data_IF_282298887925
#
_entry.id   IF_282298887925
#
_cell.length_a   1.000
_cell.length_b   1.000
_cell.length_c   1.000
_cell.angle_alpha   90.00
_cell.angle_beta   90.00
_cell.angle_gamma   90.00
#
_symmetry.space_group_name_H-M   'P 1'
#
loop_
_entity.id
_entity.type
_entity.pdbx_description
1 polymer ?
#
# COMPACT_ATOMS: atom_id res chain seq x y z
N UNK A 1 -35.85 -15.31 24.77
CA UNK A 1 -35.86 -15.50 23.09
C UNK A 1 -34.90 -14.59 22.51
N UNK A 2 -33.81 -14.85 22.47
CA UNK A 2 -32.89 -13.84 21.86
C UNK A 2 -31.09 -14.52 21.39
N UNK A 3 -31.14 -15.36 21.56
CA UNK A 3 -29.58 -16.06 21.00
C UNK A 3 -29.56 -16.95 19.57
N UNK A 4 -30.90 -16.60 18.62
CA UNK A 4 -30.07 -17.66 17.52
C UNK A 4 -29.78 -16.79 16.12
N UNK A 5 -29.58 -15.88 16.13
CA UNK A 5 -29.08 -14.59 14.77
C UNK A 5 -27.89 -14.53 14.97
N UNK A 6 -27.11 -14.84 15.45
CA UNK A 6 -25.61 -14.56 15.56
C UNK A 6 -25.19 -15.92 14.78
N UNK A 7 -25.85 -17.11 15.08
CA UNK A 7 -25.04 -18.51 14.36
C UNK A 7 -25.06 -18.64 13.02
N UNK A 8 -26.39 -17.92 12.55
CA UNK A 8 -26.50 -18.03 11.02
C UNK A 8 -25.37 -17.34 10.17
N UNK A 9 -25.04 -16.07 10.83
CA UNK A 9 -24.51 -15.30 10.32
C UNK A 9 -22.75 -15.87 9.74
N UNK A 10 -22.16 -16.65 10.77
CA UNK A 10 -21.23 -16.97 10.86
C UNK A 10 -20.64 -18.79 9.68
N UNK A 11 -22.32 -19.49 10.10
CA UNK A 11 -22.25 -20.45 8.84
C UNK A 11 -22.20 -20.29 7.25
N UNK A 12 -22.88 -18.57 7.21
CA UNK A 12 -22.73 -18.10 5.68
C UNK A 12 -21.44 -17.77 5.17
N UNK A 13 -20.70 -17.01 6.12
CA UNK A 13 -19.65 -16.30 5.84
C UNK A 13 -18.29 -17.56 5.55
N UNK A 14 -18.61 -18.47 6.76
CA UNK A 14 -17.33 -19.33 6.41
C UNK A 14 -18.22 -20.63 4.89
N UNK A 15 -18.78 -20.33 4.50
CA UNK A 15 -18.79 -21.57 3.04
C UNK A 15 -18.55 -20.26 2.10
N UNK A 16 -19.07 -19.22 1.88
CA UNK A 16 -18.65 -18.39 1.28
C UNK A 16 -16.70 -18.03 1.00
N UNK A 17 -16.08 -18.21 1.87
CA UNK A 17 -14.86 -18.27 2.07
C UNK A 17 -13.80 -17.81 1.03
N UNK A 18 -13.63 -19.31 0.60
CA UNK A 18 -12.91 -19.31 -0.92
C UNK A 18 -13.78 -19.02 -1.97
N UNK A 19 -14.44 -18.69 -2.34
CA UNK A 19 -15.34 -17.96 -3.48
C UNK A 19 -15.10 -16.54 -3.50
N UNK A 20 -15.02 -15.91 -2.14
CA UNK A 20 -14.79 -14.68 -1.98
C UNK A 20 -13.64 -13.99 -2.40
N UNK A 21 -12.58 -14.73 -1.67
CA UNK A 21 -10.58 -14.73 -2.27
C UNK A 21 -10.50 -14.62 -3.53
N UNK A 22 -10.98 -16.42 -3.96
CA UNK A 22 -11.10 -16.35 -5.63
C UNK A 22 -12.07 -14.66 -6.47
N UNK A 23 -12.70 -14.59 -6.13
CA UNK A 23 -13.26 -13.32 -6.79
C UNK A 23 -12.78 -11.93 -6.79
N UNK A 24 -11.72 -11.76 -5.20
CA UNK A 24 -11.27 -10.31 -5.24
C UNK A 24 -10.10 -10.74 -6.09
N UNK A 25 -9.32 -12.03 -6.62
CA UNK A 25 -8.23 -11.99 -7.03
C UNK A 25 -8.36 -11.80 -8.63
N UNK A 26 -9.74 -12.33 -9.12
CA UNK A 26 -10.37 -12.36 -10.60
C UNK A 26 -10.34 -11.01 -11.13
N UNK A 27 -11.01 -10.36 -9.94
CA UNK A 27 -11.49 -8.84 -10.49
C UNK A 27 -10.14 -8.06 -10.30
N UNK A 28 -9.17 -8.03 -9.83
CA UNK A 28 -8.06 -7.00 -9.68
C UNK A 28 -7.25 -7.71 -11.13
N UNK A 29 -6.89 -9.07 -11.29
CA UNK A 29 -6.02 -9.72 -12.50
C UNK A 29 -7.12 -8.61 -13.56
N UNK A 30 -8.36 -8.78 -13.70
CA UNK A 30 -8.90 -8.63 -14.89
C UNK A 30 -8.86 -7.15 -15.30
N UNK A 31 -8.89 -6.16 -14.28
CA UNK A 31 -8.88 -4.96 -14.25
C UNK A 31 -7.43 -4.38 -14.66
N UNK A 32 -6.53 -5.34 -13.98
CA UNK A 32 -5.06 -4.94 -14.52
C UNK A 32 -4.85 -5.30 -15.70
N UNK A 33 -4.98 -6.66 -16.47
CA UNK A 33 -4.82 -6.83 -17.63
C UNK A 33 -5.88 -5.62 -18.78
N UNK A 34 -6.87 -4.73 -18.15
CA UNK A 34 -7.23 -3.74 -18.79
C UNK A 34 -6.96 -2.58 -19.19
N UNK A 35 -5.52 -2.44 -18.14
CA UNK A 35 -5.18 -0.83 -17.48
C UNK A 35 -3.68 -1.33 -18.39
N UNK A 36 -3.81 -2.22 -19.15
CA UNK A 36 -2.21 -2.83 -20.36
C UNK A 36 -1.59 -3.80 -18.99
N UNK A 37 -1.37 -4.16 -18.31
CA UNK A 37 -0.17 -4.79 -17.32
C UNK A 37 -0.45 -6.22 -17.44
N UNK A 38 0.23 -6.85 -17.43
CA UNK A 38 -0.11 -8.65 -17.02
C UNK A 38 0.18 -8.83 -19.11
N UNK A 39 0.45 -8.24 -19.85
CA UNK A 39 0.53 -8.45 -21.21
C UNK A 39 1.78 -9.36 -21.59
N UNK A 40 2.30 -9.91 -21.09
CA UNK A 40 3.36 -10.95 -21.10
C UNK A 40 2.94 -12.47 -20.44
N UNK A 41 1.74 -12.38 -19.68
CA UNK A 41 1.06 -13.26 -18.84
C UNK A 41 1.74 -13.86 -17.82
N UNK A 42 2.55 -13.31 -17.26
CA UNK A 42 2.90 -13.79 -15.90
C UNK A 42 2.47 -12.70 -14.92
N UNK A 43 2.67 -13.42 -13.31
CA UNK A 43 1.91 -12.52 -12.07
C UNK A 43 2.70 -13.88 -10.91
N UNK A 44 2.80 -12.71 -10.27
CA UNK A 44 3.59 -13.05 -8.62
C UNK A 44 2.96 -12.79 -8.04
N UNK A 45 2.92 -13.91 -6.93
CA UNK A 45 2.41 -13.99 -5.63
C UNK A 45 3.85 -13.96 -4.19
N UNK A 46 3.02 -13.11 -3.54
CA UNK A 46 4.18 -12.80 -2.29
C UNK A 46 3.68 -13.80 -0.87
N UNK A 47 4.44 -14.64 -0.64
CA UNK A 47 3.97 -15.51 0.51
C UNK A 47 4.49 -15.43 1.77
N UNK A 48 4.40 -15.29 3.22
CA UNK A 48 4.72 -15.35 4.31
C UNK A 48 4.62 -16.39 4.97
N UNK A 49 3.65 -17.44 4.81
CA UNK A 49 3.13 -18.74 5.17
C UNK A 49 2.24 -18.31 6.60
N UNK A 50 2.04 -16.89 6.47
CA UNK A 50 0.43 -16.73 7.33
C UNK A 50 -1.22 -17.00 6.30
N UNK A 51 -2.00 -16.89 7.18
CA UNK A 51 -3.20 -17.31 6.90
C UNK A 51 -3.48 -16.51 5.28
N UNK A 52 -3.56 -15.08 5.65
CA UNK A 52 -4.18 -13.87 4.41
C UNK A 52 -3.06 -14.36 3.08
N UNK A 53 -1.71 -14.59 3.45
CA UNK A 53 -0.40 -14.93 2.18
C UNK A 53 -1.12 -16.32 1.29
N UNK A 54 -1.38 -17.05 1.99
CA UNK A 54 -1.68 -18.86 1.75
C UNK A 54 -2.81 -18.72 0.81
N UNK A 55 -4.35 -17.66 1.62
CA UNK A 55 -5.38 -17.70 0.90
C UNK A 55 -4.85 -17.01 -0.34
N UNK A 56 -4.42 -16.07 -0.14
CA UNK A 56 -3.87 -15.31 -1.61
C UNK A 56 -3.47 -16.22 -2.72
N UNK A 57 -2.57 -17.05 -2.21
CA UNK A 57 -1.86 -17.85 -3.10
C UNK A 57 -2.80 -19.03 -3.50
N UNK A 58 -3.28 -19.75 -2.79
CA UNK A 58 -4.50 -20.86 -3.25
C UNK A 58 -5.45 -20.22 -4.40
N UNK A 59 -5.85 -19.22 -4.20
CA UNK A 59 -6.85 -18.07 -4.80
C UNK A 59 -6.26 -17.93 -6.43
N UNK A 60 -4.61 -17.27 -6.14
CA UNK A 60 -4.14 -16.93 -7.60
C UNK A 60 -4.00 -18.71 -8.50
N UNK A 61 -3.28 -19.24 -7.62
CA UNK A 61 -3.22 -20.68 -8.60
C UNK A 61 -4.33 -20.81 -9.45
N UNK A 62 -5.57 -21.19 -8.68
CA UNK A 62 -6.86 -21.24 -9.30
C UNK A 62 -7.22 -20.32 -10.02
N UNK A 63 -7.07 -19.03 -9.89
CA UNK A 63 -7.69 -17.61 -10.78
C UNK A 63 -6.72 -17.90 -12.29
N UNK A 64 -5.01 -17.40 -11.88
CA UNK A 64 -4.58 -16.74 -12.80
C UNK A 64 -4.45 -18.01 -13.92
N UNK A 65 -4.36 -19.17 -13.83
CA UNK A 65 -4.15 -20.46 -15.02
C UNK A 65 -5.80 -20.08 -16.03
N UNK A 66 -6.44 -19.50 -15.40
CA UNK A 66 -7.73 -19.65 -15.97
C UNK A 66 -7.97 -18.49 -16.75
N UNK A 67 -7.47 -17.16 -16.20
CA UNK A 67 -6.49 -16.27 -17.32
C UNK A 67 -6.10 -16.08 -17.70
N UNK A 68 -5.25 -17.32 -18.21
CA UNK A 68 -3.99 -17.48 -19.30
C UNK A 68 -2.78 -16.99 -18.69
N UNK A 69 -2.72 -16.86 -17.04
CA UNK A 69 -1.54 -16.08 -16.88
C UNK A 69 -1.41 -17.93 -16.04
N UNK A 70 0.75 -17.17 -15.89
CA UNK A 70 1.50 -18.09 -15.49
C UNK A 70 2.04 -17.38 -13.65
N UNK A 71 1.91 -18.63 -12.90
CA UNK A 71 2.09 -18.02 -12.07
C UNK A 71 3.37 -18.45 -11.00
N UNK A 72 4.08 -17.53 -10.28
CA UNK A 72 5.07 -17.52 -9.63
C UNK A 72 5.23 -17.39 -8.13
N UNK A 73 5.90 -18.31 -7.45
CA UNK A 73 5.47 -18.42 -6.12
C UNK A 73 6.98 -17.43 -5.20
N UNK A 74 6.77 -16.30 -4.69
CA UNK A 74 7.86 -15.75 -4.16
C UNK A 74 7.98 -15.97 -2.45
N UNK A 75 8.79 -16.32 -1.91
CA UNK A 75 8.81 -16.34 -0.30
C UNK A 75 9.93 -15.42 -0.22
N UNK A 76 9.83 -14.66 0.52
CA UNK A 76 10.62 -13.99 1.18
C UNK A 76 11.26 -14.11 2.61
N UNK A 77 12.67 -14.69 2.82
CA UNK A 77 13.64 -15.21 4.08
C UNK A 77 14.07 -14.22 4.61
N UNK A 78 13.59 -13.58 5.61
CA UNK A 78 14.42 -12.02 6.00
C UNK A 78 15.12 -12.50 7.34
N UNK A 79 15.65 -13.71 7.68
CA UNK A 79 16.88 -13.66 8.37
C UNK A 79 16.81 -13.26 9.74
N UNK A 80 15.46 -12.82 10.26
CA UNK A 80 14.96 -12.49 11.59
C UNK A 80 15.31 -12.83 12.96
N UNK A 81 14.99 -13.97 12.75
CA UNK A 81 14.77 -15.21 13.37
C UNK A 81 15.58 -16.45 13.16
N UNK A 82 15.85 -17.23 13.96
CA UNK A 82 16.68 -18.63 14.11
C UNK A 82 15.71 -19.44 13.10
N UNK A 83 14.90 -19.56 13.31
CA UNK A 83 14.11 -20.68 12.42
C UNK A 83 13.40 -19.68 11.00
N UNK A 84 13.72 -18.51 10.96
CA UNK A 84 13.49 -18.27 9.43
C UNK A 84 13.43 -18.49 7.98
N UNK A 85 14.73 -19.52 8.07
CA UNK A 85 15.02 -20.36 6.55
C UNK A 85 14.12 -21.56 6.77
N UNK A 86 14.03 -22.30 7.82
CA UNK A 86 12.64 -23.28 7.64
C UNK A 86 11.57 -22.72 7.69
N UNK A 87 11.10 -21.51 8.14
CA UNK A 87 9.50 -21.37 7.79
C UNK A 87 9.28 -20.86 6.38
N UNK A 88 10.59 -20.23 6.02
CA UNK A 88 10.56 -19.93 4.68
C UNK A 88 10.18 -21.65 3.68
N UNK A 89 11.44 -22.40 3.90
CA UNK A 89 10.60 -23.47 3.65
C UNK A 89 9.50 -24.09 3.40
N UNK A 90 9.03 -24.37 4.84
CA UNK A 90 7.43 -24.56 4.94
C UNK A 90 6.24 -23.86 3.67
N UNK A 91 6.84 -22.69 3.96
CA UNK A 91 6.12 -22.01 2.76
C UNK A 91 6.08 -21.76 1.49
N UNK A 92 7.14 -22.16 1.08
CA UNK A 92 7.46 -22.95 -0.58
C UNK A 92 7.14 -24.36 -0.72
N UNK A 93 7.50 -24.95 0.44
CA UNK A 93 6.42 -26.48 0.18
C UNK A 93 4.88 -26.41 -0.16
N UNK A 94 4.35 -25.78 1.04
CA UNK A 94 3.02 -25.07 0.77
C UNK A 94 2.29 -24.82 -0.41
N UNK A 95 3.29 -24.15 -1.46
CA UNK A 95 3.09 -23.43 -2.84
C UNK A 95 3.02 -24.52 -3.81
N UNK A 96 4.30 -25.50 -3.60
CA UNK A 96 3.83 -26.59 -4.19
C UNK A 96 3.01 -27.67 -4.11
N UNK A 97 2.85 -27.63 -2.94
CA UNK A 97 1.40 -28.63 -2.96
C UNK A 97 -0.05 -27.98 -3.52
N UNK A 98 0.08 -26.56 -3.21
CA UNK A 98 -0.97 -25.77 -4.12
C UNK A 98 -1.13 -25.73 -5.52
N UNK A 99 0.30 -26.76 -6.67
CA UNK A 99 0.42 -27.06 -7.73
C UNK A 99 1.14 -25.52 -8.43
N UNK A 100 1.50 -24.85 -7.65
CA UNK A 100 2.69 -23.51 -8.21
C UNK A 100 3.62 -24.22 -8.63
N UNK A 101 3.74 -24.40 -10.17
CA UNK A 101 4.97 -24.21 -11.26
C UNK A 101 6.17 -23.89 -10.86
N UNK A 102 6.31 -23.08 -10.38
CA UNK A 102 7.05 -21.91 -10.13
C UNK A 102 6.87 -21.48 -8.56
N UNK A 103 8.00 -21.80 -8.03
CA UNK A 103 8.36 -21.32 -6.32
C UNK A 103 9.59 -20.96 -6.03
N UNK A 104 10.07 -19.99 -5.57
CA UNK A 104 11.49 -19.25 -5.32
C UNK A 104 11.40 -18.52 -3.95
N UNK A 105 12.47 -19.28 -3.47
CA UNK A 105 12.76 -18.71 -2.02
C UNK A 105 13.94 -17.28 -2.34
N UNK A 106 13.81 -16.04 -1.73
CA UNK A 106 14.71 -15.13 -1.70
C UNK A 106 15.11 -14.93 -0.14
N UNK A 107 16.45 -15.16 0.07
CA UNK A 107 17.34 -14.70 1.32
C UNK A 107 17.38 -13.02 1.38
N UNK A 108 17.53 -12.48 2.62
CA UNK A 108 17.30 -10.78 2.05
C UNK A 108 17.89 -10.68 3.79
N UNK A 109 18.95 -9.87 3.43
CA UNK A 109 20.15 -8.68 4.53
C UNK A 109 18.74 -7.66 4.94
N UNK A 110 18.80 -7.76 6.32
CA UNK A 110 18.32 -6.67 6.46
C UNK A 110 19.40 -5.61 7.31
N UNK A 111 19.56 -4.66 6.56
CA UNK A 111 20.64 -3.60 6.99
C UNK A 111 19.63 -1.82 6.60
N UNK A 112 20.03 -1.26 7.81
CA UNK A 112 19.95 0.51 7.22
C UNK A 112 18.89 0.92 8.14
N UNK A 113 19.08 1.75 8.08
CA UNK A 113 18.74 3.06 9.16
C UNK A 113 16.67 3.37 9.45
N UNK A 114 16.18 3.42 10.13
CA UNK A 114 14.74 3.53 10.44
C UNK A 114 13.97 2.62 11.48
N UNK A 115 14.67 1.80 11.89
CA UNK A 115 14.51 0.53 13.01
C UNK A 115 14.25 -0.51 11.92
N UNK A 116 14.33 -1.80 12.81
CA UNK A 116 14.21 -3.30 11.80
C UNK A 116 12.94 -3.69 11.22
N UNK A 117 12.24 -2.97 11.69
CA UNK A 117 11.16 -3.55 10.79
C UNK A 117 10.86 -2.96 9.75
N UNK A 118 10.98 -1.32 9.22
CA UNK A 118 11.48 -0.74 8.30
C UNK A 118 12.34 -0.96 7.47
N UNK A 119 13.35 -1.57 7.93
CA UNK A 119 14.42 -2.14 6.93
C UNK A 119 14.12 -3.35 6.46
N UNK A 120 13.46 -4.27 7.67
CA UNK A 120 12.99 -5.58 6.98
C UNK A 120 11.92 -5.44 5.90
N UNK A 121 10.78 -4.59 5.65
CA UNK A 121 10.18 -4.18 4.76
C UNK A 121 10.57 -3.36 3.46
N UNK A 122 11.57 -2.74 4.02
CA UNK A 122 12.49 -2.44 2.19
C UNK A 122 12.82 -3.46 1.85
N UNK A 123 13.67 -3.92 2.10
CA UNK A 123 14.07 -5.12 1.89
C UNK A 123 13.63 -6.07 0.86
N UNK A 124 12.39 -6.99 1.94
CA UNK A 124 11.76 -7.34 1.44
C UNK A 124 10.65 -7.09 -0.11
N UNK A 125 10.61 -5.52 -0.14
CA UNK A 125 10.08 -4.76 -1.34
C UNK A 125 11.13 -4.27 -2.56
N UNK A 126 12.42 -4.67 -1.92
CA UNK A 126 13.88 -4.82 -2.88
C UNK A 126 13.89 -5.88 -3.81
N UNK A 127 13.66 -7.06 -2.28
CA UNK A 127 14.20 -8.83 -3.44
C UNK A 127 12.94 -9.18 -3.93
N UNK A 128 11.21 -8.68 -3.72
CA UNK A 128 10.00 -9.13 -4.57
C UNK A 128 10.44 -8.19 -5.89
N UNK A 129 10.86 -6.90 -6.16
CA UNK A 129 10.68 -6.07 -7.12
C UNK A 129 12.20 -7.07 -8.12
N UNK A 130 13.31 -7.40 -7.58
CA UNK A 130 14.01 -7.56 -8.11
C UNK A 130 13.65 -9.16 -8.74
N UNK A 131 13.25 -9.89 -7.93
CA UNK A 131 12.40 -11.40 -8.33
C UNK A 131 11.07 -11.60 -9.44
N UNK A 132 10.58 -9.89 -10.13
CA UNK A 132 9.74 -10.07 -10.75
C UNK A 132 10.33 -10.83 -11.95
N UNK A 133 8.96 -11.22 -12.70
CA UNK A 133 9.39 -12.99 -13.71
C UNK A 133 9.34 -12.32 -15.11
N UNK A 134 8.98 -10.92 -15.50
CA UNK A 134 8.51 -9.85 -16.51
C UNK A 134 8.52 -8.39 -15.99
N UNK A 135 8.98 -7.38 -16.88
CA UNK A 135 8.74 -6.45 -16.47
C UNK A 135 7.38 -5.73 -16.37
N UNK A 136 6.54 -6.14 -17.00
CA UNK A 136 4.98 -6.01 -16.87
C UNK A 136 3.82 -6.83 -15.41
N UNK A 137 4.70 -7.61 -15.09
CA UNK A 137 4.36 -8.57 -14.36
C UNK A 137 4.05 -7.64 -12.94
N UNK A 138 3.13 -8.27 -11.99
CA UNK A 138 2.67 -8.04 -11.21
C UNK A 138 2.94 -8.94 -9.46
N UNK A 139 3.45 -8.15 -8.68
CA UNK A 139 3.43 -9.25 -7.12
C UNK A 139 1.92 -9.26 -5.98
N UNK A 140 1.49 -10.04 -5.68
CA UNK A 140 0.29 -10.13 -5.22
C UNK A 140 0.62 -9.97 -4.07
N UNK A 141 0.07 -9.14 -2.99
CA UNK A 141 0.37 -9.23 -1.64
C UNK A 141 -1.21 -9.33 -1.19
N UNK A 142 -0.63 -10.19 0.17
CA UNK A 142 -1.86 -10.74 1.18
C UNK A 142 -2.25 -9.78 2.13
N UNK A 143 -2.39 -8.30 1.69
CA UNK A 143 -3.62 -7.09 2.42
C UNK A 143 -4.25 -7.17 2.63
N UNK A 144 -5.11 -7.14 3.65
CA UNK A 144 -6.78 -7.35 3.90
C UNK A 144 -7.33 -6.00 4.57
N UNK A 145 -8.95 -6.11 4.26
CA UNK A 145 -9.20 -5.37 5.29
C UNK A 145 -8.85 -4.53 6.30
N UNK A 146 -8.54 -5.63 7.18
CA UNK A 146 -7.87 -5.16 8.75
C UNK A 146 -6.80 -4.00 8.06
N UNK A 147 -5.60 -4.55 7.44
CA UNK A 147 -4.53 -4.03 7.13
C UNK A 147 -4.82 -2.45 6.58
N UNK A 148 -5.72 -2.39 6.00
CA UNK A 148 -6.20 -1.21 5.49
C UNK A 148 -6.77 -0.38 6.45
N UNK A 149 -7.53 -0.40 7.22
CA UNK A 149 -7.81 0.25 8.61
C UNK A 149 -6.89 0.39 9.45
N UNK A 150 -5.89 -0.77 9.46
CA UNK A 150 -4.48 -0.25 10.77
C UNK A 150 -3.51 0.82 9.83
N UNK A 151 -3.74 1.20 8.32
CA UNK A 151 -2.89 1.97 7.85
C UNK A 151 -3.55 2.67 7.92
N UNK A 152 -4.78 3.58 7.76
CA UNK A 152 -5.74 4.33 8.11
C UNK A 152 -4.91 4.67 9.60
N UNK A 153 -5.92 4.77 10.34
CA UNK A 153 -5.56 4.82 11.55
C UNK A 153 -3.73 5.27 12.05
N UNK A 154 -3.03 4.74 11.54
CA UNK A 154 -1.31 5.10 11.38
C UNK A 154 -1.29 6.58 10.90
N UNK A 155 -2.46 6.41 9.50
CA UNK A 155 -2.20 7.74 8.74
C UNK A 155 -2.08 9.07 9.36
N UNK A 156 -4.11 8.86 10.25
CA UNK A 156 -4.99 9.62 11.20
C UNK A 156 -3.42 10.08 12.43
N UNK A 157 -3.55 9.24 13.07
CA UNK A 157 -2.46 9.58 13.97
C UNK A 157 -0.90 10.17 13.70
N UNK A 158 -0.32 9.80 12.58
CA UNK A 158 0.76 11.14 12.37
C UNK A 158 0.56 12.68 11.58
N UNK A 159 -0.34 12.32 11.43
CA UNK A 159 -1.20 13.92 10.94
C UNK A 159 -0.29 14.43 9.81
N UNK A 160 -0.18 13.33 9.19
CA UNK A 160 0.51 13.52 7.53
C UNK A 160 0.06 13.53 6.64
N UNK A 161 -1.59 14.29 6.40
CA UNK A 161 -2.44 14.91 6.00
C UNK A 161 -2.83 13.70 4.77
N UNK A 162 -4.11 14.17 4.31
CA UNK A 162 -4.56 13.07 2.86
C UNK A 162 -4.00 12.02 2.14
N UNK A 163 -3.06 12.30 1.69
CA UNK A 163 -2.04 10.80 1.00
C UNK A 163 -1.58 10.11 2.47
N UNK A 164 -1.64 10.26 3.95
CA UNK A 164 -1.19 9.40 4.54
C UNK A 164 -2.57 8.57 4.98
N UNK A 165 -3.71 9.35 4.83
CA UNK A 165 -5.31 8.87 5.29
C UNK A 165 -5.74 8.06 4.28
N UNK A 166 -5.07 8.07 2.81
CA UNK A 166 -6.01 7.52 1.80
C UNK A 166 -5.73 6.12 1.62
N UNK A 167 -5.07 5.49 2.64
CA UNK A 167 -4.22 4.17 2.80
C UNK A 167 -3.67 3.42 1.41
N UNK A 168 -3.63 1.94 1.79
CA UNK A 168 -3.44 1.46 0.64
C UNK A 168 -4.23 1.43 -0.61
N UNK A 169 -3.18 1.61 -2.29
CA UNK A 169 -4.10 1.30 -3.61
C UNK A 169 -3.78 -0.20 -3.94
N UNK A 170 -5.57 -0.45 -4.14
CA UNK A 170 -5.37 -2.01 -4.70
C UNK A 170 -4.42 -2.34 -5.68
N UNK A 171 -4.08 -1.48 -7.09
CA UNK A 171 -2.81 -1.97 -8.21
C UNK A 171 -2.18 -0.52 -7.84
N UNK A 172 -1.29 -0.76 -7.63
CA UNK A 172 0.23 0.41 -7.96
C UNK A 172 1.16 -0.33 -8.48
N UNK A 173 1.25 -0.55 -9.25
CA UNK A 173 2.60 -1.29 -9.98
C UNK A 173 3.81 -1.20 -9.79
N UNK A 174 4.69 -2.30 -9.38
CA UNK A 174 4.49 -3.65 -9.55
C UNK A 174 3.71 -4.33 -8.48
N UNK A 175 2.94 -3.96 -7.69
CA UNK A 175 2.23 -4.19 -6.62
C UNK A 175 0.21 -4.21 -6.83
N UNK A 176 -0.02 -5.45 -6.70
CA UNK A 176 -1.45 -6.06 -6.43
C UNK A 176 -1.75 -6.41 -5.08
N UNK A 177 -3.01 -5.24 -4.49
CA UNK A 177 -3.71 -6.26 -3.63
C UNK A 177 -4.81 -6.30 -3.44
N UNK A 178 -4.92 -7.85 -4.24
CA UNK A 178 -6.55 -7.81 -4.38
C UNK A 178 -7.84 -8.27 -2.64
N UNK A 179 -7.12 -8.22 -1.86
CA UNK A 179 -7.55 -8.35 -0.46
C UNK A 179 -8.23 -7.27 0.57
N UNK A 180 -7.28 -5.90 -0.33
CA UNK A 180 -7.79 -4.58 0.48
C UNK A 180 -9.02 -4.94 1.23
N UNK A 181 -10.08 -5.39 0.31
CA UNK A 181 -11.64 -5.24 0.47
C UNK A 181 -12.08 -6.61 1.34
N UNK A 182 -11.24 -8.04 1.53
CA UNK A 182 -11.73 -9.02 1.84
C UNK A 182 -11.50 -8.90 3.59
N UNK A 183 -12.08 -9.51 4.83
CA UNK A 183 -11.70 -9.36 5.75
C UNK A 183 -11.10 -10.15 6.27
N UNK A 184 -9.91 -10.57 7.46
CA UNK A 184 -8.85 -11.02 7.79
C UNK A 184 -9.58 -12.79 8.25
N UNK A 185 -10.90 -12.27 8.42
CA UNK A 185 -11.64 -13.55 9.03
C UNK A 185 -12.12 -14.44 8.09
N UNK A 186 -12.25 -14.19 6.49
CA UNK A 186 -12.82 -14.76 5.97
C UNK A 186 -11.34 -15.58 5.08
N UNK A 187 -10.30 -14.51 5.01
CA UNK A 187 -8.95 -15.76 4.61
C UNK A 187 -8.31 -16.74 5.37
N UNK A 188 -8.83 -16.87 6.78
CA UNK A 188 -8.76 -17.25 7.82
C UNK A 188 -9.35 -18.66 7.61
N UNK A 189 -10.92 -18.37 7.66
CA UNK A 189 -11.85 -19.77 6.81
C UNK A 189 -11.87 -19.91 5.79
N UNK A 190 -10.87 -19.43 4.95
CA UNK A 190 -10.77 -20.11 3.20
C UNK A 190 -9.85 -20.89 3.57
N UNK A 191 -8.33 -20.75 4.46
CA UNK A 191 -7.10 -21.74 4.65
C UNK A 191 -7.95 -22.77 5.29
N UNK A 192 -8.67 -22.29 6.57
CA UNK A 192 -9.46 -23.85 6.98
C UNK A 192 -10.45 -24.66 5.99
N UNK A 193 -11.31 -24.20 4.86
CA UNK A 193 -11.78 -25.06 3.77
C UNK A 193 -10.58 -25.93 2.80
N UNK A 194 -9.55 -25.15 2.84
CA UNK A 194 -8.93 -25.56 1.67
C UNK A 194 -7.53 -26.74 2.66
N UNK A 195 -8.07 -26.99 4.08
CA UNK A 195 -6.74 -27.78 4.75
C UNK A 195 -5.69 -27.12 4.57
N UNK A 196 -5.48 -25.56 4.32
CA UNK A 196 -3.85 -24.94 4.73
C UNK A 196 -3.95 -24.88 6.10
N UNK A 197 -2.05 -25.37 6.38
CA UNK A 197 -1.78 -24.73 8.03
C UNK A 197 -1.09 -23.66 8.27
N UNK A 198 -1.73 -22.29 8.21
CA UNK A 198 -0.26 -20.96 8.12
C UNK A 198 -0.25 -21.32 9.25
N UNK A 199 1.40 -20.41 9.09
CA UNK A 199 2.26 -20.57 10.37
C UNK A 199 1.76 -19.67 11.30
N UNK A 200 2.06 -19.65 12.49
CA UNK A 200 1.71 -18.57 13.28
C UNK A 200 2.87 -17.76 14.07
N UNK A 201 3.27 -16.54 12.87
CA UNK A 201 4.48 -15.33 13.67
C UNK A 201 4.18 -14.76 14.99
N UNK A 202 5.50 -15.56 15.69
CA UNK A 202 5.35 -15.14 16.92
C UNK A 202 5.06 -13.22 17.14
N UNK A 203 5.62 -12.55 15.86
CA UNK A 203 5.85 -10.94 16.12
C UNK A 203 4.29 -10.43 15.82
N UNK A 204 3.64 -11.13 15.84
CA UNK A 204 2.03 -11.06 14.98
C UNK A 204 1.25 -10.59 16.27
N UNK A 205 1.85 -11.03 17.61
CA UNK A 205 1.23 -10.55 19.19
C UNK A 205 2.15 -10.25 20.07
N UNK A 206 3.04 -9.63 19.45
CA UNK A 206 4.09 -9.20 20.20
C UNK A 206 3.48 -7.28 20.14
N UNK A 207 3.20 -6.83 21.75
CA UNK A 207 2.96 -5.64 21.61
C UNK A 207 3.51 -4.44 21.28
N UNK A 208 4.87 -4.69 21.31
CA UNK A 208 6.08 -3.90 20.78
C UNK A 208 5.53 -3.10 20.05
N UNK A 209 5.21 -3.76 18.71
CA UNK A 209 4.58 -3.40 17.21
C UNK A 209 3.20 -2.70 17.30
N UNK A 210 3.29 -1.08 17.04
CA UNK A 210 2.11 -0.44 16.76
C UNK A 210 1.17 -0.98 16.01
N UNK A 211 1.39 -1.66 15.30
CA UNK A 211 0.24 -2.30 14.28
C UNK A 211 -0.52 -3.41 15.09
N UNK A 212 -0.07 -4.34 15.64
CA UNK A 212 -0.63 -5.30 16.89
C UNK A 212 -1.68 -4.62 17.82
N UNK A 213 -0.70 -3.67 18.31
CA UNK A 213 -1.86 -2.84 19.56
C UNK A 213 -3.01 -2.28 18.57
N UNK A 214 -3.06 -1.69 17.43
CA UNK A 214 -4.29 -1.05 16.99
C UNK A 214 -4.85 -2.65 16.45
N UNK A 215 -4.75 -3.89 15.74
CA UNK A 215 -5.18 -4.84 15.79
C UNK A 215 -6.28 -5.33 16.79
N UNK A 216 -4.90 -5.41 18.27
CA UNK A 216 -5.75 -6.21 19.06
C UNK A 216 -6.53 -5.55 19.79
N UNK A 217 -6.05 -3.92 20.27
CA UNK A 217 -6.66 -3.22 21.29
C UNK A 217 -7.69 -1.99 20.62
N UNK A 218 -7.38 -1.51 19.52
CA UNK A 218 -8.13 -0.19 19.24
C UNK A 218 -8.83 -0.56 18.32
N UNK A 219 -8.52 -1.36 17.35
CA UNK A 219 -9.77 -1.63 16.31
C UNK A 219 -11.10 -2.54 16.93
N UNK A 220 -10.62 -3.57 17.88
CA UNK A 220 -12.10 -3.55 18.58
C UNK A 220 -12.63 -3.43 19.75
N UNK A 221 -12.20 -2.20 20.20
CA UNK A 221 -12.43 -1.30 20.85
C UNK A 221 -13.59 -0.04 19.96
N UNK A 222 -12.89 0.37 18.92
CA UNK A 222 -13.37 0.94 18.18
C UNK A 222 -14.97 0.32 17.17
N UNK A 223 -14.69 -1.01 17.21
CA UNK A 223 -15.82 -1.91 16.96
C UNK A 223 -17.27 -1.75 18.31
N UNK A 224 -16.47 -2.07 19.03
CA UNK A 224 -17.43 -2.22 20.42
C UNK A 224 -18.19 -0.96 20.12
N UNK A 225 -17.60 0.88 20.56
CA UNK A 225 -17.73 1.89 20.62
C UNK A 225 -18.79 2.28 20.07
N UNK A 226 -18.76 1.78 18.50
CA UNK A 226 -19.08 2.48 17.33
C UNK A 226 -19.88 1.65 16.86
N UNK A 227 -20.37 0.03 17.34
CA UNK A 227 -21.38 -0.64 17.15
C UNK A 227 -21.28 -1.00 15.90
N UNK A 228 -19.78 -1.58 15.65
CA UNK A 228 -19.36 -2.44 14.04
C UNK A 228 -19.34 -1.74 12.94
N UNK A 229 -18.75 -2.06 12.23
CA UNK A 229 -18.34 -1.55 10.51
C UNK A 229 -16.99 -0.66 10.73
N UNK A 230 -16.49 -0.56 11.52
CA UNK A 230 -15.34 0.30 11.77
C UNK A 230 -14.36 0.09 10.26
N UNK A 231 -13.90 -1.17 10.23
CA UNK A 231 -12.86 -1.26 9.60
C UNK A 231 -13.16 -1.23 7.90
N UNK A 232 -14.32 -1.04 7.33
CA UNK A 232 -15.33 -1.23 6.25
C UNK A 232 -15.52 0.57 6.30
N UNK A 233 -15.64 0.99 7.50
CA UNK A 233 -15.82 2.18 7.02
C UNK A 233 -14.64 3.71 7.21
N UNK A 234 -13.49 2.83 7.48
CA UNK A 234 -12.44 3.00 7.53
C UNK A 234 -11.65 3.10 5.64
N UNK A 235 -12.21 1.88 5.60
CA UNK A 235 -11.55 1.76 4.16
C UNK A 235 -12.49 2.05 2.97
N UNK A 236 -13.48 2.83 3.14
CA UNK A 236 -14.34 3.46 2.50
C UNK A 236 -13.98 4.71 2.59
N UNK A 237 -13.87 5.23 3.45
CA UNK A 237 -13.21 6.99 3.25
C UNK A 237 -11.90 6.98 2.94
N UNK A 238 -11.46 6.16 3.30
CA UNK A 238 -9.91 5.81 2.08
C UNK A 238 -9.87 6.20 0.76
N UNK A 239 -10.65 5.31 0.63
CA UNK A 239 -11.14 4.98 -1.21
C UNK A 239 -11.59 6.38 -1.84
N UNK A 240 -12.24 6.46 -0.80
CA UNK A 240 -13.03 8.46 -1.63
C UNK A 240 -11.97 9.41 -1.46
N UNK A 241 -11.00 9.26 -0.23
CA UNK A 241 -10.44 9.99 -0.29
C UNK A 241 -8.94 10.19 -1.27
N UNK A 242 -8.99 9.19 -1.76
CA UNK A 242 -7.97 8.46 -2.69
C UNK A 242 -8.54 8.97 -3.84
N UNK A 243 -10.28 9.22 -4.67
CA UNK A 243 -10.45 9.41 -5.75
C UNK A 243 -10.27 10.85 -5.66
N UNK A 244 -10.90 11.95 -4.75
CA UNK A 244 -10.27 13.14 -4.56
C UNK A 244 -9.18 13.91 -4.99
N UNK A 245 -8.42 12.60 -4.09
CA UNK A 245 -6.83 12.96 -4.33
C UNK A 245 -6.43 12.47 -6.09
N UNK A 246 -6.81 11.85 -6.66
CA UNK A 246 -6.46 11.93 -7.85
C UNK A 246 -6.83 12.46 -9.05
N UNK A 247 -7.83 13.12 -8.50
CA UNK A 247 -8.87 14.17 -9.16
C UNK A 247 -8.09 15.62 -9.21
N UNK A 248 -7.32 15.54 -7.63
CA UNK A 248 -6.72 17.10 -8.21
C UNK A 248 -5.25 16.49 -8.63
N UNK A 249 -4.88 15.75 -8.56
CA UNK A 249 -3.48 15.67 -9.14
C UNK A 249 -3.26 15.55 -10.81
N UNK A 250 -4.40 15.14 -10.89
CA UNK A 250 -4.78 14.89 -12.45
C UNK A 250 -5.24 16.53 -13.19
N UNK A 251 -6.00 17.56 -11.92
CA UNK A 251 -5.87 19.13 -12.56
C UNK A 251 -4.22 19.29 -12.97
N UNK A 252 -3.41 19.94 -11.04
CA UNK A 252 -2.63 19.77 -11.02
C UNK A 252 -1.71 19.28 -12.26
N UNK A 253 -1.41 18.23 -12.94
CA UNK A 253 -0.70 17.65 -14.00
C UNK A 253 -1.50 18.45 -15.45
N UNK A 254 -2.28 19.11 -15.27
CA UNK A 254 -2.39 19.97 -16.32
C UNK A 254 -1.82 20.94 -16.27
N UNK A 255 -1.24 21.62 -15.62
CA UNK A 255 -0.40 22.92 -15.18
C UNK A 255 1.12 23.03 -15.68
N UNK A 256 1.79 23.81 -16.55
CA UNK A 256 2.98 23.00 -17.12
C UNK A 256 3.90 23.75 -16.32
N UNK A 257 4.70 23.40 -16.33
CA UNK A 257 6.26 23.96 -15.22
C UNK A 257 7.33 23.95 -15.65
N UNK A 258 7.36 23.48 -17.42
CA UNK A 258 8.65 23.75 -17.90
C UNK A 258 9.49 24.84 -18.29
N UNK A 259 9.20 25.88 -18.11
CA UNK A 259 9.92 27.03 -18.44
C UNK A 259 9.67 27.92 -16.91
N UNK A 260 9.88 27.31 -15.96
CA UNK A 260 9.33 27.81 -14.52
C UNK A 260 8.09 27.99 -14.07
N UNK A 261 8.10 28.35 -12.88
CA UNK A 261 6.41 28.74 -12.60
C UNK A 261 5.68 29.36 -12.37
N UNK A 262 5.01 30.12 -13.27
CA UNK A 262 3.89 31.45 -13.25
C UNK A 262 3.67 32.07 -12.29
N UNK A 263 3.74 32.64 -11.83
CA UNK A 263 3.21 32.92 -10.05
C UNK A 263 1.73 33.87 -10.14
N UNK A 264 1.28 34.12 -11.35
CA UNK A 264 0.03 34.82 -11.50
C UNK A 264 -0.68 33.96 -11.87
N UNK A 265 -0.66 32.66 -12.71
CA UNK A 265 -1.04 31.64 -13.18
C UNK A 265 -1.60 30.98 -12.28
N UNK A 266 -0.59 30.29 -11.26
CA UNK A 266 -0.53 29.74 -9.93
C UNK A 266 -1.93 30.69 -8.66
N UNK A 267 -1.83 31.51 -8.94
CA UNK A 267 -2.47 31.97 -7.80
C UNK A 267 -4.04 32.53 -8.02
N UNK A 268 -4.34 32.38 -9.70
CA UNK A 268 -5.82 31.90 -9.82
C UNK A 268 -6.40 30.50 -9.48
N UNK A 269 -5.50 29.60 -9.31
CA UNK A 269 -5.56 28.07 -9.04
C UNK A 269 -6.04 27.74 -7.81
N UNK A 270 -7.18 27.06 -7.17
CA UNK A 270 -7.17 26.58 -5.52
C UNK A 270 -5.93 26.60 -5.01
N UNK A 271 -5.82 27.11 -3.96
CA UNK A 271 -4.59 25.79 -2.87
C UNK A 271 -4.50 24.59 -2.52
N UNK A 272 -5.45 23.91 -2.96
CA UNK A 272 -5.11 22.28 -3.09
C UNK A 272 -4.03 22.28 -4.49
N UNK A 273 -4.59 22.53 -5.54
CA UNK A 273 -4.27 22.29 -6.75
C UNK A 273 -2.90 23.11 -6.78
N UNK A 274 -2.75 24.59 -6.43
CA UNK A 274 -1.82 25.49 -6.21
C UNK A 274 -0.22 24.41 -5.62
N UNK A 275 -0.63 23.80 -4.42
CA UNK A 275 0.26 23.13 -3.77
C UNK A 275 0.53 21.89 -4.26
N UNK A 276 -0.28 21.14 -5.08
CA UNK A 276 0.06 20.20 -5.95
C UNK A 276 0.77 20.11 -7.38
N UNK A 277 1.09 21.29 -7.65
CA UNK A 277 1.74 21.82 -8.81
C UNK A 277 2.88 22.57 -8.07
N UNK A 278 3.13 23.04 -7.25
CA UNK A 278 4.22 23.71 -6.47
C UNK A 278 5.24 22.18 -5.91
N UNK A 279 4.36 21.09 -5.57
CA UNK A 279 5.18 19.90 -4.73
C UNK A 279 5.70 19.22 -6.09
N UNK A 280 4.67 19.06 -7.15
CA UNK A 280 5.56 17.97 -8.26
C UNK A 280 7.16 19.22 -8.88
N UNK A 281 6.41 20.44 -8.93
CA UNK A 281 7.55 20.95 -9.69
C UNK A 281 8.71 21.22 -8.80
N UNK A 282 9.06 21.51 -6.88
CA UNK A 282 9.99 20.98 -6.35
C UNK A 282 10.98 19.97 -6.41
N UNK A 283 10.22 19.04 -6.30
CA UNK A 283 10.53 17.40 -6.64
C UNK A 283 11.05 17.10 -7.87
N UNK A 284 10.85 17.86 -8.77
CA UNK A 284 11.04 17.69 -10.42
C UNK A 284 12.57 18.09 -10.26
N UNK A 285 12.86 18.97 -9.42
CA UNK A 285 13.64 20.18 -9.55
C UNK A 285 15.07 19.47 -8.27
N UNK A 286 14.47 18.19 -7.97
CA UNK A 286 15.72 18.04 -6.92
C UNK A 286 15.23 17.72 -5.40
N UNK A 287 14.21 18.79 -4.93
CA UNK A 287 13.73 18.53 -3.06
C UNK A 287 13.78 17.49 -2.97
N UNK A 288 14.54 16.71 -2.01
CA UNK A 288 14.07 15.96 -1.54
C UNK A 288 13.29 15.87 0.25
N UNK A 289 13.13 14.93 1.15
CA UNK A 289 12.20 15.07 2.11
C UNK A 289 11.43 16.44 2.36
N UNK A 290 10.33 17.01 1.21
CA UNK A 290 9.51 18.43 1.03
C UNK A 290 8.35 17.89 2.48
N UNK A 291 8.84 18.79 3.39
CA UNK A 291 7.58 18.65 4.57
C UNK A 291 6.32 19.71 3.90
N UNK A 292 5.27 19.72 4.39
CA UNK A 292 3.94 20.51 4.37
C UNK A 292 4.55 21.76 4.75
N UNK A 293 5.45 21.95 5.63
CA UNK A 293 5.81 23.61 5.97
C UNK A 293 6.39 23.99 5.19
N UNK A 294 7.11 23.47 4.35
CA UNK A 294 7.90 23.96 2.98
C UNK A 294 7.12 24.25 1.80
N UNK A 295 5.89 23.27 2.09
CA UNK A 295 5.45 23.37 0.82
C UNK A 295 4.38 24.95 0.75
N UNK A 296 3.70 24.72 2.27
CA UNK A 296 3.25 25.99 2.82
C UNK A 296 3.86 27.32 2.18
N UNK A 297 4.80 27.25 2.96
CA UNK A 297 5.75 28.42 2.91
C UNK A 297 5.93 28.65 1.08
N UNK A 298 6.72 28.06 0.81
CA UNK A 298 6.33 28.03 -1.34
C UNK A 298 5.09 28.42 -1.48
N UNK A 299 3.91 27.75 -1.24
CA UNK A 299 2.92 28.67 -1.47
C UNK A 299 2.58 30.48 -0.81
N UNK A 300 3.02 30.43 0.42
CA UNK A 300 2.84 32.02 0.41
C UNK A 300 3.31 32.81 -0.62
N UNK A 301 4.67 32.18 -1.54
CA UNK A 301 4.98 33.33 -2.26
C UNK A 301 4.49 33.35 -3.69
N UNK A 302 3.11 32.79 -3.73
CA UNK A 302 2.08 32.75 -4.55
C UNK A 302 0.71 33.42 -3.88
N UNK A 303 0.28 32.84 -3.20
CA UNK A 303 -0.90 33.04 -2.09
C UNK A 303 -0.49 34.16 -1.26
N UNK A 304 0.02 34.75 -1.02
CA UNK A 304 0.35 35.77 0.07
C UNK A 304 1.04 36.83 -0.21
N UNK A 305 1.51 36.83 -1.68
CA UNK A 305 3.00 38.05 -1.95
C UNK A 305 3.02 39.25 -1.60
N UNK A 306 4.13 39.52 -1.06
CA UNK A 306 4.19 41.37 -0.27
C UNK A 306 5.61 41.22 -0.36
N UNK A 307 6.37 40.90 -1.35
CA UNK A 307 8.13 41.41 -1.60
C UNK A 307 8.63 40.36 -0.45
N UNK A 308 8.14 39.30 0.26
CA UNK A 308 9.25 38.14 1.20
C UNK A 308 10.47 37.67 0.13
N UNK A 309 11.19 37.00 1.03
CA UNK A 309 12.70 36.72 0.42
C UNK A 309 12.05 35.30 0.29
N UNK A 310 13.32 34.63 -0.52
CA UNK A 310 13.29 32.68 -0.98
C UNK A 310 13.48 32.37 0.49
N UNK A 311 12.15 31.04 -0.01
CA UNK A 311 12.15 30.46 1.12
C UNK A 311 13.00 28.91 1.01
N UNK A 312 14.17 28.79 2.13
CA UNK A 312 15.01 27.48 1.82
C UNK A 312 14.46 26.42 1.99
N UNK A 313 15.31 25.51 1.55
CA UNK A 313 14.06 24.27 1.48
C UNK A 313 15.77 22.96 1.64
N UNK A 314 15.24 21.73 1.70
CA UNK A 314 16.31 20.61 2.30
C UNK A 314 16.74 20.49 0.72
N UNK A 315 18.72 20.24 1.03
CA UNK A 315 19.59 20.03 -0.11
C UNK A 315 20.16 21.15 -0.43
N UNK A 316 20.11 22.32 0.28
CA UNK A 316 20.69 23.45 -0.08
C UNK A 316 20.04 24.41 -1.44
N UNK A 317 18.61 24.00 -1.25
CA UNK A 317 17.48 25.00 -2.64
C UNK A 317 17.04 26.02 -1.45
N UNK A 318 16.94 26.92 -3.11
CA UNK A 318 15.91 27.97 -2.37
C UNK A 318 14.96 28.61 -3.14
N UNK A 319 13.88 28.53 -2.69
CA UNK A 319 12.44 28.94 -4.05
C UNK A 319 12.69 30.64 -3.80
N UNK A 320 12.65 31.21 -4.93
CA UNK A 320 12.13 32.86 -4.58
C UNK A 320 11.17 32.84 -6.01
N UNK A 321 10.42 34.35 -5.36
CA UNK A 321 9.58 34.97 -6.57
C UNK A 321 10.46 35.95 -7.09
N UNK A 322 10.43 36.25 -8.45
CA UNK A 322 11.01 37.23 -9.14
C UNK A 322 10.56 37.44 -9.96
N UNK A 323 10.08 38.59 -11.27
CA UNK A 323 10.08 39.16 -12.23
C UNK A 323 8.17 37.79 -12.64
N UNK A 324 7.58 37.85 -10.89
CA UNK A 324 6.46 37.32 -11.61
C UNK A 324 6.17 35.54 -11.81
N UNK A 325 8.12 35.10 -11.28
CA UNK A 325 7.71 33.90 -12.15
C UNK A 325 8.30 32.81 -10.66
N UNK A 326 8.21 32.07 -10.16
CA UNK A 326 8.81 30.66 -9.27
C UNK A 326 10.36 30.18 -9.80
N UNK A 327 11.21 30.96 -9.02
CA UNK A 327 12.56 29.80 -9.67
C UNK A 327 13.17 29.22 -8.38
N UNK A 328 13.42 27.94 -8.56
CA UNK A 328 14.65 27.18 -7.39
C UNK A 328 15.80 26.93 -8.15
N UNK A 329 16.72 28.09 -7.27
CA UNK A 329 18.02 28.19 -7.18
C UNK A 329 18.90 27.04 -6.08
N UNK A 330 19.95 26.49 -6.83
CA UNK A 330 20.79 26.29 -5.74
C UNK A 330 21.80 27.58 -4.65
N UNK A 331 22.03 26.91 -3.67
CA UNK A 331 22.71 27.96 -3.04
C UNK A 331 24.50 27.50 -2.61
N UNK A 332 25.44 27.85 -3.02
CA UNK A 332 26.38 27.20 -3.35
C UNK A 332 26.94 27.73 -2.36
N UNK A 333 27.24 27.24 -0.98
CA UNK A 333 27.74 27.00 0.27
C UNK A 333 29.08 26.33 0.21
#
# INVERSE_FOLDING_TARGET
MTSDTRSAGMTTDFDNSVPTVRAAVRSLLVSARADGHLATGEVAVAVSGGADSLALAAATGYVAPRLGLRVHGLVVDHGLQADSAQVAKQAAAALVELGLPEVRVLPVRVDGRGGAEAAARRARYAALRSALPAEDALVLLGHTLNDQAETVLLGLGRGSGPRSIAGMKALDPPWGRPLLGVPRTVTVAACARLGLRPWADPHNVDPRFTRVRLRAEVLPLLEDVLSGGVAEALARTAAQLREDIEALDQWAAGVSTDDGVDAEALAELPAAVRRRVLRRWLLAGGVRELTDAHLRAADDLVGCWHGQGGVWLPGGLVVRRAHGRLLLDRTDR
#
